data_IF_389834317596
#
_entry.id   IF_389834317596
#
_cell.length_a   1.000
_cell.length_b   1.000
_cell.length_c   1.000
_cell.angle_alpha   90.00
_cell.angle_beta   90.00
_cell.angle_gamma   90.00
#
_symmetry.space_group_name_H-M   'P 1'
#
loop_
_entity.id
_entity.type
_entity.pdbx_description
1 polymer ?
#
# COMPACT_ATOMS: atom_id res chain seq x y z
N UNK A 1 4.07 -18.73 -7.72
CA UNK A 1 4.25 -18.01 -9.13
C UNK A 1 2.86 -16.80 -9.45
N UNK A 2 1.50 -17.42 -9.87
CA UNK A 2 0.64 -16.77 -9.60
C UNK A 2 0.18 -16.15 -8.90
N UNK A 3 -0.51 -17.06 -7.49
CA UNK A 3 -0.48 -16.41 -6.52
C UNK A 3 0.21 -15.35 -5.69
N UNK A 4 1.60 -15.38 -6.34
CA UNK A 4 2.13 -13.80 -5.81
C UNK A 4 1.99 -12.51 -6.74
N UNK A 5 1.55 -13.06 -8.13
CA UNK A 5 1.15 -11.75 -9.14
C UNK A 5 -0.23 -11.52 -8.57
N UNK A 6 -1.20 -12.12 -8.45
CA UNK A 6 -2.57 -11.94 -7.99
C UNK A 6 -2.52 -11.12 -6.65
N UNK A 7 -1.75 -11.61 -5.82
CA UNK A 7 -1.27 -10.78 -4.42
C UNK A 7 -0.98 -9.56 -5.13
N UNK A 8 0.27 -9.38 -5.42
CA UNK A 8 0.94 -8.26 -5.42
C UNK A 8 0.12 -7.28 -6.51
N UNK A 9 -0.54 -7.57 -7.19
CA UNK A 9 -1.42 -6.73 -8.34
C UNK A 9 -2.76 -6.15 -7.25
N UNK A 10 -3.41 -7.15 -6.75
CA UNK A 10 -4.53 -6.59 -5.19
C UNK A 10 -3.60 -5.92 -4.43
N UNK A 11 -2.56 -5.63 -3.97
CA UNK A 11 -1.94 -5.01 -3.04
C UNK A 11 -2.32 -3.42 -4.16
N UNK A 12 -1.40 -3.33 -5.18
CA UNK A 12 -1.28 -2.47 -5.71
C UNK A 12 -2.35 -1.29 -6.24
N UNK A 13 -3.22 -2.16 -6.23
CA UNK A 13 -4.91 -1.92 -6.49
C UNK A 13 -5.63 -0.99 -5.58
N UNK A 14 -5.12 -1.52 -4.37
CA UNK A 14 -6.14 -1.09 -3.27
C UNK A 14 -4.89 -0.28 -2.82
N UNK A 15 -3.74 0.06 -2.65
CA UNK A 15 -2.70 1.05 -2.64
C UNK A 15 -3.65 2.33 -3.28
N UNK A 16 -3.16 2.24 -4.65
CA UNK A 16 -3.31 3.65 -5.17
C UNK A 16 -5.00 3.92 -5.06
N UNK A 17 -6.00 2.97 -4.97
CA UNK A 17 -7.08 3.26 -4.42
C UNK A 17 -7.19 4.09 -2.94
N UNK A 18 -6.72 3.55 -2.05
CA UNK A 18 -6.55 4.15 -0.63
C UNK A 18 -6.01 5.74 -0.60
N UNK A 19 -4.38 5.57 -1.46
CA UNK A 19 -3.29 7.01 -1.38
C UNK A 19 -4.72 7.90 -2.28
N UNK A 20 -5.41 7.55 -3.28
CA UNK A 20 -6.59 8.54 -3.92
C UNK A 20 -7.89 9.48 -3.01
N UNK A 21 -8.22 7.90 -1.97
CA UNK A 21 -9.16 8.52 -1.34
C UNK A 21 -9.00 9.40 -0.34
N UNK A 22 -7.60 8.79 0.26
CA UNK A 22 -7.34 9.74 1.42
C UNK A 22 -7.23 11.39 1.09
N UNK A 23 -6.30 11.15 -0.15
CA UNK A 23 -5.75 12.39 -0.62
C UNK A 23 -6.81 13.61 -0.91
N UNK A 24 -8.26 12.88 -1.67
CA UNK A 24 -9.12 13.34 -1.50
C UNK A 24 -10.18 14.10 -0.99
N UNK A 25 -9.78 13.69 0.71
CA UNK A 25 -10.48 13.71 2.17
C UNK A 25 -9.50 15.16 2.25
N UNK A 26 -8.46 14.74 1.97
CA UNK A 26 -7.43 15.76 2.67
C UNK A 26 -7.48 17.26 1.31
N UNK A 27 -7.84 17.01 0.15
CA UNK A 27 -7.94 17.79 -0.32
C UNK A 27 -9.01 19.15 -0.36
N UNK A 28 -8.78 20.09 0.49
CA UNK A 28 -9.53 21.28 0.73
C UNK A 28 -9.19 22.44 0.23
N UNK A 29 -10.28 22.88 -0.14
CA UNK A 29 -10.29 23.95 -1.01
C UNK A 29 -9.63 25.61 0.10
N UNK A 30 -9.93 25.45 1.18
CA UNK A 30 -9.27 26.33 2.03
C UNK A 30 -7.73 26.00 2.72
N UNK A 31 -7.32 24.93 2.90
CA UNK A 31 -6.63 24.47 3.24
C UNK A 31 -5.62 23.03 2.31
N UNK A 32 -4.54 23.78 1.40
CA UNK A 32 -3.26 23.15 0.72
C UNK A 32 -2.49 22.42 1.39
N UNK A 33 -2.51 22.97 2.96
CA UNK A 33 -1.49 22.25 3.47
C UNK A 33 -1.20 21.12 4.23
N UNK A 34 -2.49 20.75 4.51
CA UNK A 34 -2.97 19.18 5.25
C UNK A 34 -2.44 18.17 4.47
N UNK A 35 -2.80 18.52 2.89
CA UNK A 35 -2.11 17.45 1.79
C UNK A 35 -0.72 17.64 1.65
N UNK A 36 -0.28 18.86 1.14
CA UNK A 36 1.32 19.34 1.27
C UNK A 36 2.08 18.22 2.53
N UNK A 37 1.75 18.43 4.04
CA UNK A 37 2.37 17.88 5.22
C UNK A 37 1.87 16.43 5.09
N UNK A 38 0.69 15.79 4.57
CA UNK A 38 0.51 14.56 4.39
C UNK A 38 1.19 13.62 3.49
N UNK A 39 1.85 14.52 2.27
CA UNK A 39 2.61 14.02 1.41
C UNK A 39 3.68 14.24 1.76
N UNK A 40 4.76 15.02 2.11
CA UNK A 40 5.07 14.92 2.80
C UNK A 40 5.91 13.97 3.76
N UNK A 41 4.89 13.25 4.76
CA UNK A 41 5.51 12.64 5.49
C UNK A 41 5.17 11.33 5.37
N UNK A 42 4.07 10.99 3.59
CA UNK A 42 4.48 9.65 3.04
C UNK A 42 5.64 8.93 2.56
N UNK A 43 6.89 9.90 2.70
CA UNK A 43 7.85 9.57 2.08
C UNK A 43 9.02 9.08 3.24
N UNK A 44 8.67 9.79 4.24
CA UNK A 44 9.46 9.70 5.78
C UNK A 44 9.39 7.97 6.31
N UNK A 45 8.68 6.72 5.95
CA UNK A 45 8.38 5.89 6.28
C UNK A 45 9.60 5.21 5.00
N UNK A 46 9.91 5.96 3.88
CA UNK A 46 10.42 4.60 3.47
C UNK A 46 11.92 4.86 3.53
N UNK A 47 12.26 5.56 4.35
CA UNK A 47 13.88 5.81 5.36
C UNK A 47 14.25 4.75 6.39
N UNK A 48 12.87 4.63 7.01
CA UNK A 48 13.10 3.44 8.59
C UNK A 48 12.90 2.43 7.97
N UNK A 49 11.79 2.24 6.91
CA UNK A 49 11.47 0.54 6.79
C UNK A 49 12.81 -0.42 6.57
N UNK A 50 13.48 -0.07 6.53
CA UNK A 50 15.02 -1.37 6.00
C UNK A 50 15.16 -1.47 7.91
N UNK A 51 15.29 -0.70 8.39
CA UNK A 51 15.30 0.08 9.98
C UNK A 51 14.31 -1.09 10.59
N UNK A 52 13.34 -0.89 10.61
CA UNK A 52 12.36 -1.57 11.28
C UNK A 52 12.57 -2.83 11.12
N UNK A 53 12.63 -3.48 9.36
CA UNK A 53 12.70 -4.84 9.28
C UNK A 53 14.01 -5.47 10.16
N UNK A 54 14.83 -4.74 9.68
CA UNK A 54 15.69 -5.61 10.92
C UNK A 54 15.68 -5.76 12.02
N UNK A 55 15.52 -5.01 12.55
CA UNK A 55 14.89 -4.81 14.32
C UNK A 55 14.24 -5.78 14.67
N UNK A 56 12.41 -6.13 14.39
CA UNK A 56 11.55 -6.43 14.07
C UNK A 56 11.48 -7.96 13.64
N UNK A 57 11.93 -7.73 12.33
CA UNK A 57 11.43 -8.92 11.17
C UNK A 57 12.15 -9.31 10.37
N UNK A 58 13.60 -9.54 11.37
CA UNK A 58 14.68 -10.38 10.46
C UNK A 58 14.66 -11.81 10.20
N UNK A 59 13.87 -12.63 11.11
CA UNK A 59 14.17 -13.89 11.11
C UNK A 59 12.14 -14.27 10.27
N UNK A 60 11.36 -12.87 10.02
CA UNK A 60 10.66 -13.52 8.98
C UNK A 60 10.33 -13.93 7.74
N UNK A 61 9.93 -14.82 7.36
CA UNK A 61 9.54 -15.15 5.67
C UNK A 61 8.83 -14.26 4.89
N UNK A 62 9.21 -14.14 3.70
CA UNK A 62 8.45 -12.62 3.35
C UNK A 62 7.37 -13.08 2.86
N UNK A 63 6.42 -14.36 2.82
CA UNK A 63 5.21 -14.69 2.85
C UNK A 63 4.55 -14.32 4.17
N UNK A 64 5.13 -14.55 5.68
CA UNK A 64 4.69 -14.52 6.45
C UNK A 64 4.66 -12.68 6.68
N UNK A 65 5.57 -11.95 6.45
CA UNK A 65 5.52 -10.81 6.80
C UNK A 65 4.54 -9.81 5.91
N UNK A 66 4.34 -10.51 4.72
CA UNK A 66 3.22 -9.99 3.87
C UNK A 66 1.67 -10.16 4.30
N UNK A 67 1.58 -11.45 5.14
CA UNK A 67 0.04 -11.76 5.27
C UNK A 67 0.05 -10.64 6.92
N UNK A 68 1.13 -10.42 7.60
CA UNK A 68 1.05 -9.70 8.72
C UNK A 68 0.67 -8.37 8.47
N UNK A 69 1.64 -7.68 7.26
CA UNK A 69 1.38 -6.42 6.32
C UNK A 69 0.08 -5.87 6.16
N UNK A 70 -0.46 -6.86 5.37
CA UNK A 70 -1.77 -7.41 5.17
C UNK A 70 -3.26 -6.73 6.20
N UNK A 71 -3.02 -7.47 6.73
CA UNK A 71 -3.76 -7.30 8.29
C UNK A 71 -3.18 -6.30 9.14
N UNK A 72 -1.98 -5.60 9.33
CA UNK A 72 -1.87 -3.92 9.27
C UNK A 72 -2.83 -3.17 8.77
N UNK A 73 -2.83 -3.19 6.91
CA UNK A 73 -3.51 -2.91 6.55
C UNK A 73 -5.18 -2.61 6.90
N UNK A 74 -5.44 -3.55 6.88
CA UNK A 74 -6.77 -4.08 7.29
C UNK A 74 -7.40 -3.08 8.59
N UNK A 75 -6.44 -3.41 9.62
CA UNK A 75 -7.03 -2.66 10.95
C UNK A 75 -6.77 -1.00 10.44
N UNK A 76 -5.72 -0.42 9.86
CA UNK A 76 -5.38 0.78 9.61
C UNK A 76 -6.61 1.58 9.23
N UNK A 77 -7.31 0.82 8.23
CA UNK A 77 -8.42 1.09 7.32
C UNK A 77 -9.32 1.26 7.82
N UNK A 78 -10.25 0.41 8.44
CA UNK A 78 -10.86 0.16 9.84
C UNK A 78 -10.70 1.60 10.25
N UNK A 79 -9.66 2.25 11.30
CA UNK A 79 -9.31 3.13 12.02
C UNK A 79 -9.60 4.54 11.14
N UNK A 80 -8.99 3.87 9.81
CA UNK A 80 -9.69 5.52 9.05
C UNK A 80 -10.63 5.98 8.59
N UNK A 81 -11.89 4.71 8.74
CA UNK A 81 -13.18 4.89 8.03
C UNK A 81 -13.62 5.40 9.39
N UNK A 82 -13.59 4.96 10.63
CA UNK A 82 -13.98 5.75 11.77
C UNK A 82 -13.75 7.48 11.87
N UNK A 83 -12.24 7.30 11.91
CA UNK A 83 -11.64 9.42 11.86
C UNK A 83 -10.91 9.66 10.86
N UNK A 84 -11.72 9.51 9.81
CA UNK A 84 -11.13 10.42 8.06
C UNK A 84 -11.44 11.40 9.02
N UNK A 85 -12.78 12.04 9.21
CA UNK A 85 -13.50 13.64 9.44
C UNK A 85 -12.06 14.71 10.47
N UNK A 86 -11.37 13.71 11.00
CA UNK A 86 -10.60 14.43 11.77
C UNK A 86 -9.56 14.40 10.80
N UNK A 87 -8.92 15.80 10.28
CA UNK A 87 -8.12 16.17 9.47
C UNK A 87 -6.24 15.30 10.25
N UNK A 88 -6.28 15.93 11.17
CA UNK A 88 -5.01 15.33 12.03
C UNK A 88 -5.01 14.00 12.24
N UNK A 89 -5.97 13.18 12.78
CA UNK A 89 -5.95 11.78 12.95
C UNK A 89 -5.64 11.12 11.18
N UNK A 90 -6.81 11.86 10.35
CA UNK A 90 -6.41 11.15 8.89
C UNK A 90 -4.81 10.77 8.60
N UNK A 91 -4.31 12.30 9.08
CA UNK A 91 -2.80 12.61 8.54
C UNK A 91 -1.87 11.59 9.29
N UNK A 92 -2.21 11.16 10.45
CA UNK A 92 -1.68 10.22 11.27
C UNK A 92 -1.86 9.33 10.82
N UNK A 93 -2.91 8.28 10.36
CA UNK A 93 -3.14 7.08 9.96
C UNK A 93 -2.57 6.87 9.03
N UNK A 94 -2.78 7.82 7.30
CA UNK A 94 -1.86 7.82 6.43
C UNK A 94 -1.09 7.67 6.44
N UNK A 95 0.37 8.65 7.68
CA UNK A 95 1.48 7.84 7.85
C UNK A 95 1.76 6.67 8.10
N UNK A 96 0.77 5.84 9.40
CA UNK A 96 0.96 5.14 9.57
C UNK A 96 0.61 3.75 8.69
N UNK A 97 -0.19 3.88 7.74
CA UNK A 97 -0.29 3.07 6.41
C UNK A 97 0.66 3.14 5.59
N UNK A 98 1.09 4.37 5.44
CA UNK A 98 2.56 4.36 4.24
C UNK A 98 3.74 3.58 5.10
N UNK A 99 3.59 3.68 6.30
CA UNK A 99 4.68 2.24 6.88
C UNK A 99 4.52 0.86 7.01
N UNK A 100 3.33 0.81 6.73
CA UNK A 100 2.88 -0.76 6.21
C UNK A 100 2.72 -1.03 4.99
N UNK A 101 2.77 -0.05 4.36
CA UNK A 101 3.03 -0.34 2.84
C UNK A 101 4.21 -0.72 2.02
N UNK A 102 4.88 0.29 2.71
CA UNK A 102 6.76 -0.45 2.62
C UNK A 102 7.01 -1.22 3.31
N UNK A 103 6.91 -1.89 4.20
CA UNK A 103 6.80 -2.96 4.51
C UNK A 103 6.24 -3.91 3.96
N UNK A 104 4.92 -4.55 3.23
CA UNK A 104 4.68 -4.97 2.21
C UNK A 104 5.15 -5.00 1.11
N UNK A 105 5.86 -3.75 0.95
CA UNK A 105 6.92 -3.57 -0.60
C UNK A 105 7.94 -4.23 -0.12
N UNK A 106 8.73 -4.07 0.76
CA UNK A 106 9.87 -4.95 1.16
C UNK A 106 8.97 -6.48 1.03
N UNK A 107 8.20 -6.74 1.89
CA UNK A 107 8.13 -8.30 2.18
C UNK A 107 7.59 -8.68 1.07
N UNK A 108 7.03 -8.32 -0.26
CA UNK A 108 7.20 -8.91 -1.18
C UNK A 108 7.93 -9.14 -2.34
N UNK A 109 9.00 -8.34 -2.25
CA UNK A 109 10.47 -8.43 -2.80
C UNK A 109 10.92 -9.77 -2.35
N UNK A 110 10.64 -9.88 -0.80
CA UNK A 110 11.61 -11.20 0.04
C UNK A 110 10.79 -12.17 -0.18
N UNK A 111 9.37 -12.49 -0.86
CA UNK A 111 8.93 -13.29 -0.95
C UNK A 111 9.28 -13.73 -2.56
N UNK A 112 9.26 -12.68 -3.18
CA UNK A 112 9.72 -13.33 -5.08
C UNK A 112 11.08 -13.66 -4.82
N UNK A 113 11.76 -13.40 -4.39
CA UNK A 113 13.38 -14.03 -4.07
C UNK A 113 13.39 -15.21 -3.86
N UNK A 114 12.48 -15.47 -2.58
CA UNK A 114 12.16 -17.29 -1.44
C UNK A 114 11.81 -17.91 -2.81
N UNK A 115 10.34 -17.39 -4.14
CA UNK A 115 10.00 -18.06 -4.98
C UNK A 115 10.96 -18.48 -5.91
N UNK A 116 12.05 -17.82 -6.33
CA UNK A 116 13.00 -17.58 -7.56
C UNK A 116 14.23 -18.28 -7.21
N UNK A 117 14.52 -18.60 -5.97
CA UNK A 117 15.97 -18.72 -5.51
C UNK A 117 16.48 -19.98 -6.25
N UNK A 118 15.88 -20.90 -7.15
CA UNK A 118 16.61 -21.93 -7.31
C UNK A 118 16.32 -22.24 -8.97
N UNK A 119 15.65 -20.62 -9.46
CA UNK A 119 15.40 -20.59 -11.08
C UNK A 119 16.12 -20.08 -11.67
N UNK A 120 16.40 -20.53 -12.87
CA UNK A 120 17.17 -19.49 -14.14
C UNK A 120 17.02 -18.13 -14.34
N UNK A 121 18.09 -17.55 -14.66
CA UNK A 121 17.95 -16.22 -15.12
C UNK A 121 17.11 -15.68 -15.68
N UNK A 122 16.72 -16.45 -17.19
CA UNK A 122 15.63 -15.53 -18.15
C UNK A 122 14.67 -16.17 -16.83
N UNK A 123 13.92 -16.99 -16.27
CA UNK A 123 12.74 -17.14 -15.71
C UNK A 123 12.91 -16.32 -14.91
N UNK A 124 13.48 -15.97 -13.98
CA UNK A 124 13.80 -14.62 -13.04
C UNK A 124 13.45 -13.49 -14.05
N UNK A 125 14.05 -13.23 -14.75
CA UNK A 125 13.70 -11.99 -15.36
C UNK A 125 12.41 -11.63 -16.42
N UNK A 126 11.96 -12.70 -17.02
CA UNK A 126 10.43 -12.77 -17.34
C UNK A 126 9.63 -12.73 -15.96
N UNK A 127 9.67 -13.24 -14.95
CA UNK A 127 8.79 -12.94 -13.73
C UNK A 127 8.63 -11.85 -13.65
N UNK A 128 9.93 -11.16 -13.51
CA UNK A 128 10.35 -9.72 -12.55
C UNK A 128 9.48 -9.34 -13.55
N UNK A 129 9.86 -8.80 -14.25
CA UNK A 129 9.44 -7.95 -15.76
C UNK A 129 7.95 -8.12 -15.78
N UNK A 130 7.16 -9.30 -15.94
CA UNK A 130 5.61 -9.80 -15.70
C UNK A 130 4.70 -8.62 -14.49
N UNK A 131 6.09 -9.15 -13.02
CA UNK A 131 5.70 -8.31 -12.22
C UNK A 131 5.97 -7.04 -11.85
N UNK A 132 6.24 -6.55 -12.38
CA UNK A 132 5.99 -5.20 -12.58
C UNK A 132 5.36 -4.07 -13.62
N UNK A 133 5.06 -5.01 -14.55
CA UNK A 133 3.93 -4.72 -15.24
C UNK A 133 2.61 -4.94 -14.67
N UNK A 134 2.58 -5.39 -14.37
CA UNK A 134 1.00 -6.37 -13.57
C UNK A 134 0.83 -5.12 -12.27
N UNK A 135 2.07 -5.20 -11.72
CA UNK A 135 1.64 -4.46 -10.29
C UNK A 135 1.62 -2.60 -10.86
N UNK A 136 2.30 -1.93 -11.94
CA UNK A 136 2.13 -0.71 -12.42
C UNK A 136 0.75 -0.54 -13.28
N UNK A 137 0.18 -1.44 -13.71
CA UNK A 137 -0.94 -1.92 -14.17
C UNK A 137 -2.41 -1.95 -13.14
N UNK A 138 -1.85 -2.27 -12.33
CA UNK A 138 -3.04 -2.49 -11.21
C UNK A 138 -3.12 -0.61 -10.46
N UNK A 139 -1.80 -0.07 -10.24
CA UNK A 139 -1.57 0.79 -9.31
C UNK A 139 -2.26 2.24 -9.98
N UNK A 140 -2.48 1.72 -11.41
CA UNK A 140 -2.77 3.09 -12.23
C UNK A 140 -4.55 2.04 -12.20
N UNK A 141 -4.74 1.27 -12.11
CA UNK A 141 -6.51 1.12 -12.29
C UNK A 141 -7.21 1.58 -10.95
N UNK A 142 -6.18 1.65 -10.09
CA UNK A 142 -6.58 1.24 -8.48
C UNK A 142 -7.41 2.97 -8.41
N UNK A 143 -6.67 3.79 -8.48
CA UNK A 143 -7.21 5.39 -7.85
C UNK A 143 -8.51 5.55 -8.79
N UNK A 144 -8.18 4.92 -10.67
CA UNK A 144 -9.29 5.08 -11.49
C UNK A 144 -11.17 4.56 -11.29
N UNK A 145 -10.41 3.34 -10.93
CA UNK A 145 -11.71 2.59 -9.99
C UNK A 145 -12.47 3.60 -9.11
N UNK A 146 -11.46 4.21 -7.96
CA UNK A 146 -11.65 4.68 -7.26
C UNK A 146 -12.43 5.78 -7.19
N UNK A 147 -12.24 6.64 -7.94
CA UNK A 147 -12.22 8.00 -8.21
C UNK A 147 -13.47 8.15 -9.31
N UNK A 148 -14.36 6.46 -10.02
CA UNK A 148 -15.51 7.15 -10.34
C UNK A 148 -16.33 6.39 -8.98
N UNK A 149 -15.95 5.17 -8.19
CA UNK A 149 -16.85 4.84 -7.08
C UNK A 149 -17.04 5.98 -6.27
N UNK A 150 -16.26 6.51 -6.13
CA UNK A 150 -16.54 8.43 -4.94
C UNK A 150 -17.78 9.17 -5.38
N UNK A 151 -17.81 8.97 -6.70
CA UNK A 151 -19.31 9.67 -7.34
C UNK A 151 -20.51 8.94 -7.05
N UNK A 152 -20.32 8.05 -6.61
CA UNK A 152 -21.85 6.92 -6.75
C UNK A 152 -22.21 6.87 -4.63
N UNK A 153 -21.05 6.81 -4.13
CA UNK A 153 -21.15 6.32 -2.35
C UNK A 153 -20.05 6.79 -1.61
N UNK A 154 -20.37 7.35 -0.38
CA UNK A 154 -19.55 7.89 0.53
C UNK A 154 -18.36 7.40 0.65
N UNK A 155 -17.42 8.26 1.01
CA UNK A 155 -15.99 7.55 1.78
C UNK A 155 -16.00 6.41 2.69
N UNK A 156 -16.92 6.54 3.59
CA UNK A 156 -16.88 5.54 4.50
C UNK A 156 -17.31 4.46 4.23
N UNK A 157 -18.31 3.98 3.00
CA UNK A 157 -18.63 2.85 2.54
C UNK A 157 -17.54 2.34 1.98
N UNK A 158 -16.44 3.45 0.87
CA UNK A 158 -15.19 3.15 0.43
C UNK A 158 -14.24 1.95 1.21
N UNK A 159 -14.31 2.97 2.18
CA UNK A 159 -13.03 2.17 3.37
C UNK A 159 -13.41 0.65 3.71
N UNK A 160 -14.47 -0.13 3.78
CA UNK A 160 -15.33 -0.91 3.90
C UNK A 160 -15.31 -2.03 3.49
N UNK A 161 -15.09 -1.51 2.01
CA UNK A 161 -15.34 -2.73 0.70
C UNK A 161 -13.61 -2.81 0.50
#
# INVERSE_FOLDING_TARGET
MNNYLIITALYRFICGGLILAINWELASPESTSDLAISTILSFVPAIFTPFLINLFFKNYSGSNLTKLSFLGIFFIVIAITMLYQNTLLLILLNFALWIVFFLLETSLKLWFSELVENKNEEFINKYSSLSMTVNQAALMIGPLFIAVIMKFIALFWIFLI
#
